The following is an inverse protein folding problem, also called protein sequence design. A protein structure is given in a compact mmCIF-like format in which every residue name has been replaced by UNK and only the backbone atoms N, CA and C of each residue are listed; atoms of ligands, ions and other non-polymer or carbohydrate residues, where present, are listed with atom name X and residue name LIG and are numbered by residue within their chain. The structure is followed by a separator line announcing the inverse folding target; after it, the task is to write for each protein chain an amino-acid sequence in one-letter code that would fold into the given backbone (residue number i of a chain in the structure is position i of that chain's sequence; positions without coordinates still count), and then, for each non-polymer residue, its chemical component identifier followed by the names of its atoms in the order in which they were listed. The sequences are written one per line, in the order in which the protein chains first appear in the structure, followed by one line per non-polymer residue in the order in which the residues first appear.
data_IF_602888664811
#
_entry.id   IF_602888664811
#
_cell.length_a   1.000
_cell.length_b   1.000
_cell.length_c   1.000
_cell.angle_alpha   90.00
_cell.angle_beta   90.00
_cell.angle_gamma   90.00
#
_symmetry.space_group_name_H-M   'P 1'
#
loop_
_entity.id
_entity.type
_entity.pdbx_description
1 polymer ?
#
# COMPACT_ATOMS: atom_id res chain seq x y z
N UNK A 1 -24.78 13.39 -17.41
CA UNK A 1 -23.06 13.12 -17.08
C UNK A 1 -22.74 14.07 -16.19
N UNK A 2 -22.23 13.45 -15.37
CA UNK A 2 -21.35 14.19 -14.07
C UNK A 2 -20.11 14.42 -14.89
N UNK A 3 -19.79 15.79 -14.14
CA UNK A 3 -18.98 16.57 -14.78
C UNK A 3 -17.34 16.46 -13.31
N UNK A 4 -16.14 16.97 -13.75
CA UNK A 4 -15.36 16.43 -12.65
C UNK A 4 -15.38 17.87 -11.57
N UNK A 5 -16.26 19.29 -12.90
CA UNK A 5 -16.51 20.13 -11.49
C UNK A 5 -17.94 19.56 -10.85
N UNK A 6 -18.67 18.81 -11.00
CA UNK A 6 -19.56 18.45 -9.94
C UNK A 6 -18.79 17.48 -9.16
N UNK A 7 -18.06 16.62 -9.19
CA UNK A 7 -17.31 15.58 -8.78
C UNK A 7 -16.88 16.65 -7.19
N UNK A 8 -16.06 17.66 -7.41
CA UNK A 8 -14.86 18.70 -6.77
C UNK A 8 -14.76 20.11 -7.53
N UNK A 9 -15.66 20.88 -7.00
CA UNK A 9 -15.70 22.36 -7.60
C UNK A 9 -14.82 23.43 -7.72
N UNK A 10 -13.82 23.00 -6.80
CA UNK A 10 -12.86 23.51 -6.82
C UNK A 10 -11.64 23.33 -7.41
N UNK A 11 -10.80 24.09 -8.45
CA UNK A 11 -9.93 24.02 -9.01
C UNK A 11 -8.76 23.93 -8.75
N UNK A 12 -8.53 24.28 -7.62
CA UNK A 12 -7.35 24.63 -6.61
C UNK A 12 -7.03 23.33 -5.71
N UNK A 13 -8.15 22.11 -5.72
CA UNK A 13 -8.14 21.45 -4.70
C UNK A 13 -7.77 20.08 -5.88
N UNK A 14 -8.12 20.04 -6.92
CA UNK A 14 -8.14 19.06 -8.10
C UNK A 14 -6.42 19.09 -8.66
N UNK A 15 -6.03 20.78 -8.57
CA UNK A 15 -5.02 20.68 -8.92
C UNK A 15 -3.56 20.36 -8.05
N UNK A 16 -4.09 20.24 -6.78
CA UNK A 16 -3.12 19.92 -5.81
C UNK A 16 -3.09 18.64 -5.39
N UNK A 17 -4.09 17.66 -6.04
CA UNK A 17 -3.73 16.44 -6.25
C UNK A 17 -2.79 15.56 -7.20
N UNK A 18 -2.47 14.71 -7.11
CA UNK A 18 -1.09 13.93 -7.98
C UNK A 18 -1.85 13.11 -8.70
N UNK A 19 -1.32 12.44 -9.51
CA UNK A 19 -2.37 11.48 -10.91
C UNK A 19 -2.56 10.45 -10.13
N UNK A 20 -2.21 9.62 -9.29
CA UNK A 20 -3.19 8.66 -8.57
C UNK A 20 -4.16 9.32 -7.40
N UNK A 21 -4.08 9.70 -7.13
CA UNK A 21 -5.26 10.39 -6.12
C UNK A 21 -6.25 10.54 -7.26
N UNK A 22 -5.86 11.16 -8.21
CA UNK A 22 -7.54 11.60 -9.26
C UNK A 22 -7.67 10.75 -9.66
N UNK A 23 -6.90 9.58 -10.06
CA UNK A 23 -7.27 8.26 -11.02
C UNK A 23 -8.67 7.90 -10.57
N UNK A 24 -9.12 7.72 -8.98
CA UNK A 24 -10.00 7.36 -8.63
C UNK A 24 -11.52 8.06 -9.17
N UNK A 25 -11.85 9.37 -9.92
CA UNK A 25 -12.52 10.46 -10.07
C UNK A 25 -12.26 9.98 -11.77
N UNK A 26 -11.09 10.26 -12.11
CA UNK A 26 -11.51 9.76 -13.62
C UNK A 26 -11.68 8.68 -14.16
N UNK A 27 -11.87 7.28 -13.25
CA UNK A 27 -12.23 6.06 -13.63
C UNK A 27 -14.34 6.19 -13.21
N UNK A 28 -14.28 7.04 -12.30
CA UNK A 28 -15.89 7.20 -12.07
C UNK A 28 -16.80 7.57 -13.16
N UNK A 29 -15.40 9.05 -13.90
CA UNK A 29 -16.29 10.04 -14.90
C UNK A 29 -16.25 8.95 -16.33
N UNK A 30 -15.40 8.19 -16.50
CA UNK A 30 -14.94 7.03 -17.52
C UNK A 30 -16.18 5.96 -17.61
N UNK A 31 -15.95 5.62 -16.28
CA UNK A 31 -17.40 4.35 -16.40
C UNK A 31 -18.94 5.08 -15.90
N UNK A 32 -19.12 6.45 -15.96
CA UNK A 32 -20.24 6.91 -16.08
C UNK A 32 -20.92 7.15 -17.24
N UNK A 33 -21.76 6.15 -17.95
CA UNK A 33 -21.98 5.43 -19.47
C UNK A 33 -23.37 5.56 -19.10
N UNK A 34 -24.50 6.84 -19.46
CA UNK A 34 -25.62 6.69 -19.99
C UNK A 34 -26.01 5.77 -21.31
N UNK A 35 -26.80 4.95 -21.33
CA UNK A 35 -26.60 4.44 -23.00
C UNK A 35 -27.66 5.58 -23.94
N UNK A 36 -26.43 6.33 -24.30
CA UNK A 36 -26.44 7.47 -25.62
C UNK A 36 -25.55 8.30 -25.35
N UNK A 37 -24.58 8.75 -24.44
CA UNK A 37 -23.48 9.56 -24.15
C UNK A 37 -22.53 8.95 -24.91
N UNK A 38 -21.77 10.34 -25.06
CA UNK A 38 -20.21 9.94 -25.90
C UNK A 38 -19.42 9.11 -25.22
N UNK A 39 -18.30 8.67 -25.51
CA UNK A 39 -17.14 7.55 -24.79
C UNK A 39 -16.39 8.58 -23.90
N UNK A 40 -15.91 8.69 -22.85
CA UNK A 40 -14.83 9.47 -22.53
C UNK A 40 -13.37 8.30 -22.86
N UNK A 41 -13.69 7.44 -23.45
CA UNK A 41 -12.67 6.78 -23.82
C UNK A 41 -11.55 7.02 -25.03
N UNK A 42 -11.21 8.42 -24.75
CA UNK A 42 -10.47 8.80 -25.49
C UNK A 42 -9.52 10.01 -24.74
N UNK A 43 -8.57 10.27 -25.27
CA UNK A 43 -7.93 11.55 -24.19
C UNK A 43 -8.38 12.97 -24.70
N UNK A 44 -9.12 13.15 -25.88
CA UNK A 44 -9.52 14.52 -26.58
C UNK A 44 -10.66 14.10 -25.50
N UNK A 45 -11.60 13.73 -25.50
CA UNK A 45 -12.66 13.41 -25.21
C UNK A 45 -13.07 13.24 -23.52
N UNK A 46 -11.70 13.13 -23.02
CA UNK A 46 -11.37 12.61 -21.42
C UNK A 46 -11.24 14.42 -20.73
N UNK A 47 -10.24 14.80 -21.71
CA UNK A 47 -10.20 16.02 -21.63
C UNK A 47 -10.52 17.49 -21.56
N UNK A 48 -11.95 17.47 -22.54
CA UNK A 48 -12.58 17.73 -22.95
C UNK A 48 -13.62 19.22 -22.21
N UNK A 49 -14.62 20.44 -22.64
CA UNK A 49 -15.04 21.04 -21.73
C UNK A 49 -16.46 20.12 -21.23
N UNK A 50 -16.45 19.14 -21.98
CA UNK A 50 -17.86 18.59 -21.24
C UNK A 50 -17.40 17.98 -20.37
N UNK A 51 -16.54 17.11 -20.10
CA UNK A 51 -16.06 16.07 -19.10
C UNK A 51 -15.73 16.96 -18.13
N UNK A 52 -15.06 18.15 -18.55
CA UNK A 52 -14.50 19.25 -17.03
C UNK A 52 -15.29 19.73 -15.88
N UNK A 53 -16.43 20.06 -17.25
CA UNK A 53 -17.54 21.32 -16.88
C UNK A 53 -17.12 23.10 -16.56
N UNK A 54 -17.87 23.26 -15.78
CA UNK A 54 -17.97 24.94 -15.70
C UNK A 54 -16.95 25.58 -14.64
N UNK A 55 -15.23 25.44 -15.17
CA UNK A 55 -14.47 26.05 -14.11
C UNK A 55 -14.43 27.16 -14.41
N UNK A 56 -13.75 28.61 -14.10
CA UNK A 56 -13.13 30.02 -14.50
C UNK A 56 -12.22 29.69 -15.54
N UNK A 57 -12.24 31.02 -16.50
CA UNK A 57 -11.54 30.68 -17.70
C UNK A 57 -9.56 30.35 -17.50
N UNK A 58 -9.27 30.67 -16.50
CA UNK A 58 -7.81 30.68 -16.03
C UNK A 58 -7.55 29.18 -15.28
N UNK A 59 -8.20 28.32 -15.05
CA UNK A 59 -8.03 27.41 -14.32
C UNK A 59 -8.52 26.33 -15.50
N UNK A 60 -8.91 26.48 -16.20
CA UNK A 60 -9.82 25.52 -17.43
C UNK A 60 -8.47 24.64 -17.69
N UNK A 61 -7.21 25.18 -18.40
CA UNK A 61 -6.37 24.96 -18.94
C UNK A 61 -5.11 23.61 -18.15
N UNK A 62 -4.97 24.86 -16.53
CA UNK A 62 -3.91 23.41 -15.84
C UNK A 62 -4.66 22.13 -15.58
N UNK A 63 -6.07 22.51 -15.41
CA UNK A 63 -7.07 21.38 -14.99
C UNK A 63 -7.03 20.24 -16.30
N UNK A 64 -6.91 20.60 -17.52
CA UNK A 64 -6.40 19.93 -18.78
C UNK A 64 -5.41 19.39 -19.02
N UNK A 65 -4.62 19.99 -18.54
CA UNK A 65 -3.27 19.26 -18.15
C UNK A 65 -3.09 18.24 -17.39
N UNK A 66 -3.77 18.56 -16.08
CA UNK A 66 -3.70 17.71 -14.91
C UNK A 66 -4.31 16.63 -15.32
N UNK A 67 -5.72 16.32 -15.92
CA UNK A 67 -6.75 15.25 -16.64
C UNK A 67 -5.81 14.49 -17.43
N UNK A 68 -4.77 15.31 -18.31
CA UNK A 68 -3.91 14.48 -19.38
C UNK A 68 -3.08 13.37 -18.63
N UNK A 69 -2.12 14.05 -17.47
CA UNK A 69 -1.27 13.44 -16.31
C UNK A 69 -2.21 11.96 -16.02
N UNK A 70 -3.35 12.13 -15.37
CA UNK A 70 -4.24 11.35 -15.10
C UNK A 70 -4.60 10.13 -15.88
N UNK A 71 -4.91 10.25 -17.24
CA UNK A 71 -4.62 9.39 -18.39
C UNK A 71 -3.51 8.98 -18.45
N UNK A 72 -2.23 9.44 -18.58
CA UNK A 72 -1.07 8.85 -19.03
C UNK A 72 -1.18 7.80 -17.86
N UNK A 73 -1.30 8.05 -16.23
CA UNK A 73 -1.33 7.03 -14.96
C UNK A 73 -2.07 5.76 -15.26
N UNK A 74 -3.29 5.89 -15.78
CA UNK A 74 -4.40 4.85 -15.71
C UNK A 74 -3.74 4.51 -16.99
N UNK A 75 -3.28 4.58 -18.07
CA UNK A 75 -2.59 3.90 -19.25
C UNK A 75 -1.41 2.96 -18.62
N UNK A 76 -0.35 3.73 -17.51
CA UNK A 76 0.58 2.95 -17.15
C UNK A 76 0.38 1.96 -16.33
N UNK A 77 -0.56 2.00 -15.59
CA UNK A 77 -1.06 0.90 -14.54
C UNK A 77 -2.29 0.18 -15.12
N UNK A 78 -2.36 -0.18 -16.77
CA UNK A 78 -3.05 -1.13 -17.23
C UNK A 78 -4.53 -0.77 -16.79
N UNK A 79 -4.78 -0.19 -16.26
CA UNK A 79 -6.20 0.28 -16.35
C UNK A 79 -7.04 0.80 -17.71
N UNK A 80 -6.54 1.64 -18.36
CA UNK A 80 -6.68 1.51 -19.63
C UNK A 80 -5.94 0.93 -20.81
N UNK A 81 -6.22 0.25 -21.99
CA UNK A 81 -5.53 0.43 -23.42
C UNK A 81 -5.95 0.46 -24.48
N UNK A 82 -5.06 0.64 -25.73
CA UNK A 82 -5.48 0.88 -26.60
C UNK A 82 -6.45 0.15 -27.54
N UNK A 83 -7.25 0.67 -28.19
CA UNK A 83 -8.17 -0.37 -28.64
C UNK A 83 -7.01 -0.97 -29.92
N UNK A 84 -7.32 -2.31 -29.98
CA UNK A 84 -6.83 -3.34 -31.25
C UNK A 84 -6.74 -3.01 -32.35
N UNK A 85 -5.84 -2.49 -33.34
CA UNK A 85 -6.67 -1.86 -34.83
C UNK A 85 -7.14 -0.40 -34.58
N UNK A 86 -7.14 -0.10 -33.79
CA UNK A 86 -7.55 1.42 -33.72
C UNK A 86 -6.81 2.37 -34.14
N UNK A 87 -6.69 3.62 -35.03
CA UNK A 87 -5.64 4.54 -35.09
C UNK A 87 -6.43 5.92 -34.60
N UNK A 88 -7.28 6.26 -33.61
CA UNK A 88 -7.91 7.44 -33.44
C UNK A 88 -7.55 7.85 -32.34
N UNK A 89 -6.67 7.11 -31.31
CA UNK A 89 -6.59 7.05 -29.56
C UNK A 89 -7.71 6.21 -28.94
N UNK A 90 -8.56 5.51 -29.59
CA UNK A 90 -9.58 4.74 -28.88
C UNK A 90 -8.74 3.79 -27.41
N UNK A 91 -9.34 4.27 -26.96
CA UNK A 91 -9.03 3.35 -25.24
C UNK A 91 -10.50 1.96 -25.01
N UNK A 92 -9.86 1.04 -24.10
CA UNK A 92 -11.07 0.95 -23.68
C UNK A 92 -10.65 0.20 -22.02
N UNK A 93 -11.67 0.02 -21.29
CA UNK A 93 -11.33 0.02 -19.43
C UNK A 93 -10.65 -1.58 -19.81
N UNK A 94 -9.96 -1.82 -19.06
CA UNK A 94 -9.15 -3.40 -19.09
C UNK A 94 -10.08 -4.22 -18.19
N UNK A 95 -9.88 -5.64 -18.47
CA UNK A 95 -9.84 -6.27 -17.11
C UNK A 95 -9.70 -6.17 -16.22
N UNK A 96 -8.50 -5.63 -15.40
CA UNK A 96 -8.16 -4.78 -14.03
C UNK A 96 -8.68 -3.81 -13.76
N UNK A 97 -8.98 -2.73 -15.02
CA UNK A 97 -9.83 -1.53 -14.78
C UNK A 97 -11.36 -1.69 -14.27
N UNK A 98 -11.63 -2.60 -15.10
CA UNK A 98 -13.69 -2.87 -14.57
C UNK A 98 -13.58 -3.38 -13.26
N UNK A 99 -12.46 -3.77 -12.73
CA UNK A 99 -12.87 -4.04 -11.24
C UNK A 99 -12.71 -3.03 -10.22
N UNK A 100 -12.02 -2.07 -10.51
CA UNK A 100 -11.92 -0.42 -9.71
C UNK A 100 -13.02 0.32 -10.42
N UNK A 101 -14.72 0.38 -10.03
CA UNK A 101 -15.32 1.44 -10.66
C UNK A 101 -15.21 2.63 -10.38
N UNK A 102 -14.86 2.91 -9.02
CA UNK A 102 -15.26 4.46 -7.87
C UNK A 102 -13.88 4.70 -7.42
N UNK A 103 -13.68 5.66 -6.75
CA UNK A 103 -12.68 6.06 -5.74
C UNK A 103 -12.56 5.20 -5.24
N UNK A 104 -12.96 4.89 -4.28
CA UNK A 104 -12.41 3.68 -3.27
C UNK A 104 -12.20 2.39 -3.63
N UNK A 105 -12.72 1.95 -4.75
CA UNK A 105 -11.62 0.87 -5.54
C UNK A 105 -10.69 1.25 -6.00
N UNK A 106 -10.61 2.82 -6.12
CA UNK A 106 -9.09 2.98 -7.03
C UNK A 106 -7.89 3.35 -5.85
N UNK A 107 -8.71 4.39 -4.71
CA UNK A 107 -7.74 4.52 -3.63
C UNK A 107 -6.99 3.07 -2.68
N UNK A 108 -7.80 1.98 -3.21
CA UNK A 108 -7.51 0.60 -2.29
C UNK A 108 -6.17 0.50 -3.24
N UNK A 109 -6.46 0.52 -4.63
CA UNK A 109 -5.87 -0.23 -5.75
C UNK A 109 -4.47 0.88 -5.74
N UNK A 110 -4.53 2.04 -5.67
CA UNK A 110 -3.41 3.22 -5.67
C UNK A 110 -2.26 2.71 -4.18
N UNK A 111 -3.11 2.48 -3.34
CA UNK A 111 -2.66 1.86 -1.64
C UNK A 111 -1.86 0.75 -2.18
N UNK A 112 -2.62 -0.53 -2.92
CA UNK A 112 -1.97 -2.02 -3.25
C UNK A 112 -0.77 -2.13 -4.14
N UNK A 113 -0.55 -0.39 -4.76
CA UNK A 113 0.72 -0.59 -5.67
C UNK A 113 1.64 0.36 -4.47
N UNK A 114 1.13 0.97 -3.94
CA UNK A 114 2.35 1.45 -2.68
C UNK A 114 3.09 0.45 -1.75
N UNK A 115 1.96 -0.46 -1.46
CA UNK A 115 2.15 -1.82 -0.71
C UNK A 115 2.76 -2.92 -1.68
N UNK A 116 3.69 -3.27 -1.97
CA UNK A 116 4.51 -4.40 -3.08
C UNK A 116 4.20 -5.48 -2.19
N UNK A 117 2.74 -5.98 -2.26
CA UNK A 117 1.86 -7.41 -1.97
C UNK A 117 3.05 -8.50 -2.57
N UNK A 118 3.58 -9.04 -3.22
CA UNK A 118 4.40 -10.12 -3.86
C UNK A 118 5.80 -9.78 -3.37
N UNK A 119 6.56 -9.02 -2.56
CA UNK A 119 7.50 -8.68 -2.14
C UNK A 119 6.94 -8.96 -0.37
N UNK A 120 6.03 -9.04 0.04
CA UNK A 120 5.73 -9.67 1.65
C UNK A 120 5.35 -10.75 2.00
N UNK A 121 5.35 -10.94 3.18
CA UNK A 121 5.63 -11.85 3.88
C UNK A 121 4.13 -12.63 4.16
N UNK A 122 3.81 -13.60 3.27
CA UNK A 122 2.59 -14.56 3.56
C UNK A 122 1.22 -14.21 4.39
N UNK A 123 1.72 -14.23 5.99
CA UNK A 123 1.00 -14.08 6.71
C UNK A 123 0.79 -12.59 6.74
N UNK A 124 1.72 -11.54 6.67
CA UNK A 124 1.58 -9.85 6.80
C UNK A 124 0.72 -9.57 6.16
N UNK A 125 0.74 -10.17 4.81
CA UNK A 125 -0.47 -9.53 3.66
C UNK A 125 -1.59 -10.53 4.37
N UNK A 126 -2.05 -11.68 4.54
CA UNK A 126 -3.00 -12.33 5.34
C UNK A 126 -3.91 -11.24 6.21
N UNK A 127 -3.08 -10.69 7.11
CA UNK A 127 -3.54 -10.00 8.59
C UNK A 127 -3.54 -8.42 8.15
N UNK A 128 -2.71 -8.00 7.09
CA UNK A 128 -3.07 -6.29 7.55
C UNK A 128 -3.22 -5.72 5.74
N UNK A 129 -3.58 -6.40 5.13
CA UNK A 129 -3.91 -6.35 3.75
C UNK A 129 -5.62 -5.33 4.20
N UNK A 130 -6.34 -6.16 4.69
CA UNK A 130 -7.66 -5.59 4.28
C UNK A 130 -7.79 -4.47 5.27
N UNK A 131 -7.11 -4.16 6.00
CA UNK A 131 -6.83 -3.07 6.70
C UNK A 131 -6.14 -1.45 5.94
N UNK A 132 -5.09 -2.15 5.14
CA UNK A 132 -4.59 -1.79 4.34
C UNK A 132 -5.42 -0.81 3.02
N UNK A 133 -6.13 -1.50 2.73
CA UNK A 133 -7.04 -1.56 1.88
C UNK A 133 -8.23 -0.14 1.80
N UNK A 134 -8.53 0.24 2.74
CA UNK A 134 -9.60 0.74 3.85
C UNK A 134 -9.07 1.89 3.78
N UNK A 135 -7.81 2.30 4.20
CA UNK A 135 -7.44 3.19 4.48
C UNK A 135 -7.11 3.20 5.90
N UNK A 136 -7.33 2.37 6.73
CA UNK A 136 -7.22 1.81 7.95
C UNK A 136 -5.85 1.62 8.46
N UNK A 137 -4.96 2.53 8.17
CA UNK A 137 -3.34 2.02 8.21
C UNK A 137 -2.72 2.33 9.46
N UNK A 138 -3.69 2.75 10.73
CA UNK A 138 -2.65 2.53 11.92
C UNK A 138 -2.99 1.38 12.13
N UNK A 139 -4.05 0.44 11.91
CA UNK A 139 -4.78 -0.44 12.22
C UNK A 139 -3.66 -1.80 11.46
N UNK A 140 -3.64 -1.37 9.82
CA UNK A 140 -2.63 -2.14 9.27
C UNK A 140 -1.26 -2.45 9.81
N UNK A 141 -0.99 -1.70 9.92
CA UNK A 141 0.51 -1.79 11.10
C UNK A 141 0.43 -2.33 11.92
N UNK A 142 -0.56 -2.11 12.99
CA UNK A 142 -0.78 -2.74 14.57
C UNK A 142 -0.45 -4.15 14.07
N UNK A 143 -1.69 -4.82 13.02
CA UNK A 143 -1.69 -6.07 12.68
C UNK A 143 -0.30 -6.67 12.35
N UNK A 144 0.61 -6.03 11.21
CA UNK A 144 1.78 -6.52 10.93
C UNK A 144 2.85 -6.72 11.78
N UNK A 145 2.77 -5.87 12.91
CA UNK A 145 3.76 -5.98 14.06
C UNK A 145 2.93 -7.02 14.87
N UNK A 146 1.95 -6.88 15.47
CA UNK A 146 1.17 -8.29 16.18
C UNK A 146 1.73 -9.53 15.32
N UNK A 147 1.43 -9.76 14.31
CA UNK A 147 1.91 -10.68 13.52
C UNK A 147 3.27 -11.38 13.37
N UNK A 148 4.59 -9.63 13.54
CA UNK A 148 5.75 -10.70 14.27
C UNK A 148 5.67 -11.27 15.09
N UNK A 149 5.62 -10.57 16.25
CA UNK A 149 5.31 -10.68 17.30
C UNK A 149 4.70 -12.32 17.73
N UNK A 150 3.75 -12.70 17.39
CA UNK A 150 3.34 -14.06 17.61
C UNK A 150 4.33 -14.38 17.09
N UNK A 151 5.04 -14.33 15.78
CA UNK A 151 5.99 -15.44 15.41
C UNK A 151 7.61 -15.63 15.95
N UNK A 152 7.66 -14.00 16.57
CA UNK A 152 8.73 -14.48 17.66
C UNK A 152 8.26 -15.34 18.80
N UNK A 153 7.44 -15.16 19.28
CA UNK A 153 7.09 -15.48 20.36
C UNK A 153 6.78 -17.21 19.95
N UNK A 154 6.15 -17.89 19.18
CA UNK A 154 6.03 -19.04 18.75
C UNK A 154 7.40 -20.13 18.27
N UNK A 155 8.60 -19.09 17.72
CA UNK A 155 9.42 -19.18 17.50
C UNK A 155 10.27 -19.84 18.48
N UNK A 156 10.36 -19.39 19.33
CA UNK A 156 11.39 -19.20 20.97
C UNK A 156 10.61 -20.30 21.98
N UNK A 157 9.24 -20.65 21.33
CA UNK A 157 8.63 -21.06 22.27
C UNK A 157 8.37 -20.39 23.99
N UNK A 158 7.99 -19.33 23.60
CA UNK A 158 8.00 -18.15 24.74
C UNK A 158 6.37 -17.96 25.29
N UNK A 159 6.00 -17.68 26.58
CA UNK A 159 4.91 -17.46 27.32
C UNK A 159 4.28 -16.64 26.59
N UNK A 160 2.66 -16.65 27.22
CA UNK A 160 1.64 -15.29 26.56
C UNK A 160 2.25 -14.42 27.43
N UNK A 161 2.62 -14.17 28.41
CA UNK A 161 3.22 -13.21 29.52
C UNK A 161 4.59 -12.42 28.60
N UNK A 162 5.20 -13.01 27.63
CA UNK A 162 6.02 -12.34 26.68
C UNK A 162 5.63 -11.77 25.59
N UNK A 163 6.03 -10.13 25.70
CA UNK A 163 4.96 -9.76 25.11
C UNK A 163 6.35 -8.14 24.73
N UNK A 164 6.14 -7.92 23.11
CA UNK A 164 6.45 -6.76 23.06
C UNK A 164 8.14 -6.43 23.07
N UNK A 165 8.73 -5.39 23.85
CA UNK A 165 10.54 -4.88 23.82
C UNK A 165 10.86 -6.37 24.95
N UNK A 166 10.39 -7.02 25.51
CA UNK A 166 10.79 -7.75 26.52
C UNK A 166 11.21 -9.06 25.99
N UNK A 167 9.91 -9.58 25.33
CA UNK A 167 9.87 -10.63 24.39
C UNK A 167 10.91 -10.55 23.17
N UNK A 168 11.27 -9.57 22.28
CA UNK A 168 12.26 -9.63 21.43
C UNK A 168 13.63 -9.34 22.11
N UNK A 169 13.44 -8.52 23.36
CA UNK A 169 15.33 -9.20 23.85
C UNK A 169 15.64 -10.03 24.31
N UNK A 170 14.38 -10.91 24.58
CA UNK A 170 14.52 -12.24 25.08
C UNK A 170 15.28 -13.24 23.98
N UNK A 171 14.17 -13.13 23.11
CA UNK A 171 14.05 -14.09 21.94
C UNK A 171 15.71 -13.69 21.05
N UNK A 172 15.99 -12.85 21.00
CA UNK A 172 17.67 -11.79 20.51
C UNK A 172 18.42 -12.37 21.23
N UNK A 173 18.49 -12.74 22.75
CA UNK A 173 19.60 -12.29 23.52
C UNK A 173 20.73 -12.88 22.89
N UNK A 174 21.94 -11.98 23.16
CA UNK A 174 23.29 -12.71 22.32
C UNK A 174 23.62 -13.62 22.67
N UNK A 175 23.75 -14.27 23.98
CA UNK A 175 24.26 -15.47 24.36
C UNK A 175 23.97 -16.48 24.74
N UNK A 176 22.18 -16.89 24.57
CA UNK A 176 20.99 -17.51 25.41
C UNK A 176 19.82 -18.28 24.88
N UNK A 177 19.80 -17.58 23.50
CA UNK A 177 18.40 -17.55 22.92
C UNK A 177 18.32 -18.49 21.20
N UNK A 178 17.16 -19.01 21.15
CA UNK A 178 17.54 -20.49 19.55
C UNK A 178 17.02 -19.03 18.11
N UNK A 179 16.95 -18.03 18.66
CA UNK A 179 16.79 -17.33 17.32
C UNK A 179 18.21 -16.36 17.71
N UNK A 180 19.13 -16.09 17.70
CA UNK A 180 20.61 -16.06 17.39
C UNK A 180 21.62 -16.66 16.79
N UNK A 181 21.67 -16.09 15.99
CA UNK A 181 23.03 -16.70 15.39
C UNK A 181 24.08 -16.86 15.95
N UNK A 182 24.87 -17.68 16.49
CA UNK A 182 25.77 -17.95 17.29
C UNK A 182 26.66 -18.16 16.24
N UNK A 183 27.08 -18.17 15.32
CA UNK A 183 28.11 -18.04 14.06
C UNK A 183 28.73 -16.91 13.38
N UNK A 184 27.55 -15.53 14.28
CA UNK A 184 27.86 -13.82 13.99
C UNK A 184 28.70 -13.96 14.97
N UNK A 185 29.30 -12.42 14.68
CA UNK A 185 30.27 -11.75 15.47
C UNK A 185 28.78 -11.43 16.63
N UNK A 186 29.45 -10.82 17.49
CA UNK A 186 28.47 -10.41 19.62
C UNK A 186 28.07 -9.09 19.00
N UNK A 187 28.63 -8.03 17.81
CA UNK A 187 28.43 -7.03 17.70
C UNK A 187 27.17 -6.94 16.95
N UNK A 188 27.11 -7.88 15.84
CA UNK A 188 25.70 -8.38 14.76
C UNK A 188 24.66 -8.90 15.45
N UNK A 189 24.91 -9.86 16.64
CA UNK A 189 24.16 -10.58 17.51
C UNK A 189 23.00 -9.48 18.56
N UNK A 190 23.65 -8.30 18.64
CA UNK A 190 23.31 -7.25 19.44
C UNK A 190 22.85 -5.84 18.57
N UNK A 191 23.39 -5.86 17.33
CA UNK A 191 22.73 -4.88 16.66
C UNK A 191 21.34 -5.49 16.17
N UNK A 192 20.71 -6.73 15.99
CA UNK A 192 19.57 -7.72 15.63
C UNK A 192 18.64 -7.76 16.68
N UNK A 193 19.21 -7.76 18.02
CA UNK A 193 18.36 -7.41 19.05
C UNK A 193 17.33 -6.13 19.44
N UNK A 194 18.97 -5.02 19.02
CA UNK A 194 18.29 -3.92 18.93
C UNK A 194 17.26 -3.36 18.08
N UNK A 195 17.50 -4.00 16.79
CA UNK A 195 16.63 -3.49 15.91
C UNK A 195 15.15 -4.12 15.99
N UNK A 196 14.82 -5.91 16.25
CA UNK A 196 13.95 -6.30 16.60
C UNK A 196 13.59 -5.58 17.90
N UNK A 197 13.85 -4.94 18.89
CA UNK A 197 13.49 -4.97 20.05
C UNK A 197 12.62 -3.33 20.02
N UNK A 198 13.61 -2.65 19.03
CA UNK A 198 12.93 -1.09 18.73
C UNK A 198 12.06 -1.01 17.58
N UNK A 199 12.09 -1.79 16.75
CA UNK A 199 10.46 -2.14 15.92
C UNK A 199 9.34 -2.06 16.22
N UNK A 200 9.26 -3.22 17.38
CA UNK A 200 8.30 -3.92 18.33
C UNK A 200 8.11 -2.48 19.19
N UNK A 201 9.09 -1.56 19.68
CA UNK A 201 9.16 -0.73 20.79
C UNK A 201 8.12 0.25 20.09
N UNK A 202 9.20 1.19 18.82
CA UNK A 202 8.44 1.83 18.28
C UNK A 202 6.95 1.93 17.09
N UNK A 203 6.97 0.47 16.71
CA UNK A 203 5.67 0.73 15.70
C UNK A 203 4.65 0.00 16.24
N UNK A 204 4.49 -1.34 16.85
CA UNK A 204 3.17 -1.57 18.20
C UNK A 204 2.97 -0.72 19.25
N UNK A 205 3.80 -0.09 20.00
CA UNK A 205 3.28 -0.13 21.08
C UNK A 205 2.67 1.22 21.41
N UNK A 206 3.03 2.24 20.32
CA UNK A 206 2.24 3.36 20.24
C UNK A 206 0.51 3.26 19.80
N UNK A 207 0.78 2.43 18.88
CA UNK A 207 -0.86 1.81 18.32
C UNK A 207 -1.26 1.56 19.57
N UNK A 208 -1.01 1.10 20.15
CA UNK A 208 -1.69 -0.28 21.38
C UNK A 208 -2.09 1.05 22.44
N UNK A 209 -1.89 2.13 22.72
CA UNK A 209 -1.95 3.30 23.51
C UNK A 209 -2.24 4.38 23.23
N UNK A 210 -2.37 4.90 21.92
CA UNK A 210 -2.66 6.27 21.35
C UNK A 210 -2.86 5.79 19.97
N UNK A 211 -4.21 6.84 19.42
CA UNK A 211 -4.19 6.78 17.85
C UNK A 211 -3.21 7.61 17.29
N UNK A 212 -2.74 7.09 16.14
CA UNK A 212 -1.23 7.47 15.12
C UNK A 212 -2.55 7.80 14.07
N UNK A 213 -2.18 9.35 13.20
CA UNK A 213 -2.09 9.20 11.91
C UNK A 213 -1.13 9.02 11.10
N UNK A 214 -1.50 7.85 10.67
CA UNK A 214 0.11 7.35 9.64
C UNK A 214 -0.83 7.49 8.01
N UNK A 215 -0.34 8.03 6.98
CA UNK A 215 -0.12 8.18 5.63
C UNK A 215 -0.07 6.51 5.15
N UNK A 216 -0.93 6.34 4.01
CA UNK A 216 -0.21 5.60 2.79
C UNK A 216 1.01 4.65 2.86
N UNK A 217 2.08 6.18 2.53
CA UNK A 217 3.53 5.86 2.33
C UNK A 217 4.19 5.47 3.71
N UNK A 218 3.90 6.06 4.80
CA UNK A 218 4.61 5.72 5.75
C UNK A 218 4.37 4.23 6.59
N UNK A 219 2.58 4.07 6.48
CA UNK A 219 1.98 2.68 6.94
C UNK A 219 2.93 1.30 5.96
N UNK A 220 3.28 2.10 4.68
CA UNK A 220 4.04 1.20 3.39
C UNK A 220 5.18 0.44 4.07
N UNK A 221 6.13 1.36 4.50
CA UNK A 221 7.75 1.65 5.14
C UNK A 221 7.73 0.63 6.51
N UNK A 222 6.32 0.87 7.17
CA UNK A 222 6.57 0.04 8.11
C UNK A 222 6.26 -1.68 8.29
N UNK A 223 4.97 -1.30 7.40
CA UNK A 223 4.79 -3.00 7.06
C UNK A 223 5.79 -3.42 6.10
N UNK A 224 6.42 -2.87 5.23
CA UNK A 224 7.88 -3.96 4.83
C UNK A 224 8.47 -4.10 5.81
N UNK A 225 9.06 -3.24 6.47
CA UNK A 225 9.81 -3.32 7.76
C UNK A 225 9.57 -5.05 8.32
N UNK A 226 8.20 -4.87 9.39
CA UNK A 226 7.38 -5.94 9.99
C UNK A 226 7.74 -7.09 9.03
N UNK A 227 7.52 -7.20 8.04
CA UNK A 227 7.38 -8.29 7.24
C UNK A 227 9.25 -8.61 6.97
N UNK A 228 9.76 -7.93 6.22
CA UNK A 228 11.06 -8.23 6.85
C UNK A 228 11.94 -8.89 7.85
N UNK A 229 11.52 -8.43 8.65
CA UNK A 229 11.70 -8.96 10.37
C UNK A 229 11.01 -10.41 10.40
N UNK A 230 9.75 -10.34 9.75
CA UNK A 230 9.31 -11.87 10.22
C UNK A 230 10.36 -12.77 9.55
N UNK A 231 10.60 -12.56 7.85
CA UNK A 231 11.35 -13.78 7.47
C UNK A 231 12.76 -13.50 7.91
N UNK A 232 13.48 -12.87 8.65
CA UNK A 232 14.24 -12.95 9.16
C UNK A 232 14.41 -14.39 10.67
N UNK A 233 12.90 -14.13 11.17
CA UNK A 233 12.13 -14.94 11.94
C UNK A 233 12.52 -16.16 11.94
N UNK A 234 11.97 -16.52 10.75
CA UNK A 234 11.71 -17.74 10.13
C UNK A 234 12.48 -18.55 9.94
N UNK A 235 13.82 -17.62 9.06
CA UNK A 235 15.17 -17.88 8.50
C UNK A 235 15.76 -18.84 9.83
N UNK A 236 15.61 -17.75 11.25
CA UNK A 236 16.47 -18.56 12.47
C UNK A 236 15.70 -19.41 13.01
N UNK A 237 14.33 -20.09 12.73
CA UNK A 237 13.27 -20.88 13.04
C UNK A 237 13.65 -22.66 12.45
N UNK A 238 14.14 -22.15 11.11
CA UNK A 238 14.25 -23.32 10.38
C UNK A 238 15.85 -24.14 9.88
N UNK A 239 17.05 -22.80 10.93
CA UNK A 239 18.61 -23.19 11.44
C UNK A 239 18.06 -24.12 12.41
N UNK A 240 17.73 -25.68 12.46
CA UNK A 240 18.22 -26.48 12.88
C UNK A 240 19.46 -26.91 13.48
N UNK A 241 20.81 -26.65 14.59
CA UNK A 241 22.00 -26.77 13.99
C UNK A 241 22.40 -28.43 14.09
N UNK A 242 21.53 -29.13 13.99
CA UNK A 242 21.40 -30.61 13.64
C UNK A 242 22.03 -31.27 12.31
N UNK A 243 21.56 -30.55 11.33
CA UNK A 243 21.69 -30.83 9.57
C UNK A 243 23.10 -30.47 9.38
N UNK A 244 23.59 -29.53 10.07
CA UNK A 244 25.03 -29.30 9.57
C UNK A 244 26.18 -30.10 10.43
N UNK A 245 25.84 -30.94 10.88
CA UNK A 245 26.85 -32.16 11.70
C UNK A 245 26.81 -33.88 10.48
N UNK A 246 25.86 -33.77 9.93
CA UNK A 246 25.73 -34.87 8.52
C UNK A 246 26.54 -34.81 7.51
#
# INVERSE_FOLDING_TARGET
MATLHDLIPDAASILALEPEELAGLALELINDSESNTPSRLNLTSFTSHETIGPFAQGDKEPIRFAMAEVWNWLVREGLLAPTPGDSFGWHFVTRRGKKLKNREGTTAYVNSVLLPRSTLHPSIVKECWPAFMRGDYDTSVFQAFRELEVAIRDAGDFSAEDYGVKLARKAFHETTCPLTDQLKPAAERAALADLMAGALGSYKNPHSHRKVQLGAEEACEMIVLASHLLKIVEARRDHDPEEASS
#
